data_IF_719811252309
#
_entry.id   IF_719811252309
#
_cell.length_a   1.000
_cell.length_b   1.000
_cell.length_c   1.000
_cell.angle_alpha   90.00
_cell.angle_beta   90.00
_cell.angle_gamma   90.00
#
_symmetry.space_group_name_H-M   'P 1'
#
loop_
_entity.id
_entity.type
_entity.pdbx_description
1 polymer ?
#
# COMPACT_ATOMS: atom_id res chain seq x y z
N UNK A 1 -9.41 -15.57 45.08
CA UNK A 1 -8.50 -14.66 45.02
C UNK A 1 -7.60 -15.66 44.44
N UNK A 2 -7.42 -17.09 44.24
CA UNK A 2 -6.64 -17.70 43.17
C UNK A 2 -6.32 -17.36 42.16
N UNK A 3 -7.72 -17.66 41.60
CA UNK A 3 -8.16 -17.63 40.15
C UNK A 3 -7.69 -16.32 38.95
N UNK A 4 -7.42 -14.97 39.99
CA UNK A 4 -7.00 -14.49 39.21
C UNK A 4 -5.20 -13.92 38.88
N UNK A 5 -4.69 -14.94 39.46
CA UNK A 5 -3.17 -14.71 39.49
C UNK A 5 -2.47 -15.96 38.25
N UNK A 6 -3.30 -16.45 37.40
CA UNK A 6 -3.15 -17.61 36.59
C UNK A 6 -2.59 -17.12 35.20
N UNK A 7 -3.81 -15.66 34.64
CA UNK A 7 -3.40 -15.29 33.64
C UNK A 7 -2.00 -14.18 33.73
N UNK A 8 -1.46 -14.02 34.31
CA UNK A 8 -0.44 -13.02 34.46
C UNK A 8 1.13 -13.79 33.92
N UNK A 9 1.52 -14.63 33.09
CA UNK A 9 2.51 -14.24 32.45
C UNK A 9 2.30 -15.73 31.36
N UNK A 10 1.55 -14.77 30.26
CA UNK A 10 1.69 -15.56 28.78
C UNK A 10 1.23 -14.56 27.76
N UNK A 11 2.34 -14.48 27.05
CA UNK A 11 2.22 -13.17 25.63
C UNK A 11 1.59 -13.90 24.99
N UNK A 12 0.56 -13.33 24.43
CA UNK A 12 -0.83 -13.54 23.94
C UNK A 12 -0.31 -14.08 23.21
N UNK A 13 -0.48 -15.71 22.46
CA UNK A 13 -0.13 -16.38 21.87
C UNK A 13 -0.12 -15.84 20.26
N UNK A 14 -1.55 -15.45 20.06
CA UNK A 14 -1.61 -14.33 19.16
C UNK A 14 -0.57 -13.66 18.65
N UNK A 15 -0.36 -12.66 19.68
CA UNK A 15 0.85 -11.92 19.23
C UNK A 15 1.62 -12.35 19.12
N UNK A 16 2.35 -13.47 19.58
CA UNK A 16 3.67 -14.03 19.22
C UNK A 16 3.61 -15.55 17.81
N UNK A 17 2.02 -15.18 17.22
CA UNK A 17 1.95 -15.51 15.88
C UNK A 17 1.52 -14.46 15.10
N UNK A 18 1.42 -13.19 14.69
CA UNK A 18 0.80 -12.30 14.32
C UNK A 18 2.40 -11.75 13.93
N UNK A 19 3.08 -11.12 14.83
CA UNK A 19 4.67 -10.19 14.86
C UNK A 19 5.24 -10.56 13.70
N UNK A 20 5.72 -11.87 13.55
CA UNK A 20 6.80 -12.38 12.19
C UNK A 20 5.53 -12.24 10.87
N UNK A 21 4.17 -12.52 10.61
CA UNK A 21 3.44 -11.73 9.65
C UNK A 21 3.71 -10.54 9.18
N UNK A 22 3.32 -10.01 10.07
CA UNK A 22 3.14 -8.30 10.33
C UNK A 22 4.86 -7.87 9.99
N UNK A 23 5.88 -8.46 10.27
CA UNK A 23 7.20 -7.74 9.67
C UNK A 23 7.33 -8.40 8.59
N UNK A 24 7.01 -9.56 7.98
CA UNK A 24 7.32 -9.87 6.69
C UNK A 24 5.97 -8.89 5.98
N UNK A 25 5.21 -8.74 5.92
CA UNK A 25 4.30 -7.66 5.55
C UNK A 25 4.42 -6.41 5.70
N UNK A 26 5.60 -5.65 6.14
CA UNK A 26 6.05 -4.13 6.55
C UNK A 26 7.79 -4.21 5.53
N UNK A 27 8.01 -5.01 5.47
CA UNK A 27 8.99 -5.80 4.40
C UNK A 27 8.94 -5.63 2.92
N UNK A 28 7.81 -6.19 2.59
CA UNK A 28 7.30 -6.15 1.28
C UNK A 28 6.47 -5.01 0.92
N UNK A 29 5.60 -4.49 1.89
CA UNK A 29 4.47 -3.39 1.81
C UNK A 29 5.78 -2.31 0.74
N UNK A 30 6.93 -1.98 2.30
CA UNK A 30 7.79 -0.63 1.76
C UNK A 30 8.34 -0.11 0.49
N UNK A 31 8.87 -1.35 0.21
CA UNK A 31 9.57 -1.56 -1.25
C UNK A 31 8.91 -1.43 -2.00
N UNK A 32 7.69 -2.04 -2.36
CA UNK A 32 6.41 -2.60 -3.30
C UNK A 32 6.08 -0.77 -3.31
N UNK A 33 5.79 -0.15 -2.41
CA UNK A 33 5.41 1.30 -2.56
C UNK A 33 6.42 1.95 -3.45
N UNK A 34 7.35 1.93 -3.13
CA UNK A 34 9.19 2.57 -3.83
C UNK A 34 9.31 2.33 -5.10
N UNK A 35 8.77 0.94 -5.31
CA UNK A 35 8.37 0.50 -7.15
C UNK A 35 7.47 0.87 -7.59
N UNK A 36 6.68 0.99 -7.34
CA UNK A 36 5.22 1.48 -7.82
C UNK A 36 5.53 3.34 -8.28
N UNK A 37 5.84 3.86 -7.00
CA UNK A 37 6.29 5.05 -7.58
C UNK A 37 7.18 5.84 -8.49
N UNK A 38 8.06 4.57 -8.35
CA UNK A 38 8.97 4.80 -9.56
C UNK A 38 8.79 4.49 -11.18
N UNK A 39 8.63 3.25 -11.02
CA UNK A 39 8.03 2.89 -12.15
C UNK A 39 6.51 3.98 -13.11
N UNK A 40 5.70 4.21 -12.07
CA UNK A 40 4.56 5.03 -12.01
C UNK A 40 5.30 6.66 -12.72
N UNK A 41 6.34 7.04 -12.22
CA UNK A 41 6.85 7.94 -12.03
C UNK A 41 7.15 7.99 -13.86
N UNK A 42 8.05 6.99 -14.19
CA UNK A 42 8.68 7.06 -15.26
C UNK A 42 7.97 6.66 -16.42
N UNK A 43 6.57 5.70 -16.11
CA UNK A 43 6.08 5.63 -17.30
C UNK A 43 5.47 6.74 -17.58
N UNK A 44 4.80 7.80 -16.95
CA UNK A 44 3.83 9.29 -16.92
C UNK A 44 5.11 9.99 -17.63
N UNK A 45 6.42 9.73 -17.50
CA UNK A 45 7.57 10.97 -18.30
C UNK A 45 7.17 10.17 -19.44
N UNK A 46 7.06 8.70 -20.28
CA UNK A 46 7.59 8.03 -21.31
C UNK A 46 6.07 9.05 -22.23
N UNK A 47 5.37 8.46 -21.32
CA UNK A 47 3.18 9.33 -21.80
C UNK A 47 3.96 10.55 -22.13
N UNK A 48 4.24 11.22 -21.38
CA UNK A 48 4.00 12.69 -21.43
C UNK A 48 5.25 13.56 -22.58
N UNK A 49 5.93 13.33 -22.71
CA UNK A 49 6.82 12.85 -24.11
C UNK A 49 6.05 12.44 -25.03
N UNK A 50 5.13 11.50 -25.17
CA UNK A 50 4.57 11.24 -26.11
C UNK A 50 3.49 12.29 -26.57
N UNK A 51 2.69 12.54 -25.52
CA UNK A 51 1.69 13.41 -25.83
C UNK A 51 2.38 15.27 -26.01
N UNK A 52 3.82 15.26 -25.94
CA UNK A 52 3.98 16.38 -26.30
C UNK A 52 4.46 16.54 -27.80
N UNK A 53 5.18 15.30 -28.17
CA UNK A 53 5.41 15.21 -29.67
C UNK A 53 4.70 15.09 -30.31
N UNK A 54 3.30 14.49 -30.28
CA UNK A 54 2.01 14.04 -30.72
C UNK A 54 1.44 15.32 -31.73
N UNK A 55 1.82 15.91 -32.90
CA UNK A 55 1.51 16.48 -33.78
C UNK A 55 0.32 16.21 -34.48
N UNK A 56 -0.57 15.05 -34.80
CA UNK A 56 -1.57 14.64 -35.97
C UNK A 56 -2.86 15.32 -34.54
N UNK A 57 -4.07 15.60 -35.17
CA UNK A 57 -4.92 15.40 -33.68
C UNK A 57 -5.38 14.26 -33.51
N UNK A 58 -5.40 13.00 -34.10
CA UNK A 58 -5.39 11.74 -33.66
C UNK A 58 -4.48 11.31 -32.63
N UNK A 59 -3.43 11.20 -32.77
CA UNK A 59 -2.29 11.00 -32.08
C UNK A 59 -2.53 11.78 -30.68
N UNK A 60 -3.00 12.84 -30.62
CA UNK A 60 -3.00 13.74 -29.90
C UNK A 60 -4.02 13.55 -28.71
N UNK A 61 -5.16 13.13 -28.87
CA UNK A 61 -6.13 12.50 -28.40
C UNK A 61 -6.12 11.05 -27.84
N UNK A 62 -5.45 9.99 -28.32
CA UNK A 62 -4.75 9.21 -28.01
C UNK A 62 -4.09 8.75 -26.87
N UNK A 63 -2.75 9.95 -26.94
CA UNK A 63 -1.89 9.72 -25.55
C UNK A 63 -2.59 10.78 -24.18
N UNK A 64 -3.73 11.42 -24.65
CA UNK A 64 -4.70 12.17 -23.87
C UNK A 64 -5.27 11.70 -22.84
N UNK A 65 -5.96 10.44 -23.90
CA UNK A 65 -6.35 9.44 -23.24
C UNK A 65 -5.74 8.27 -22.44
N UNK A 66 -4.89 7.71 -22.37
CA UNK A 66 -3.56 6.92 -22.56
C UNK A 66 -3.44 7.84 -21.06
N UNK A 67 -2.97 9.09 -21.12
CA UNK A 67 -2.72 9.67 -20.10
C UNK A 67 -3.53 9.82 -18.64
N UNK A 68 -4.72 9.88 -19.05
CA UNK A 68 -5.80 10.06 -17.76
C UNK A 68 -5.98 8.29 -17.78
N UNK A 69 -5.62 7.88 -18.32
CA UNK A 69 -6.04 5.92 -18.05
C UNK A 69 -4.62 5.93 -16.74
N UNK A 70 -3.45 5.90 -17.20
CA UNK A 70 -2.06 5.96 -16.28
C UNK A 70 -1.98 6.17 -15.21
N UNK A 71 -3.27 7.79 -15.53
CA UNK A 71 -3.31 8.49 -13.80
C UNK A 71 -4.25 7.84 -13.06
N UNK A 72 -5.07 7.46 -13.15
CA UNK A 72 -6.07 6.44 -12.72
C UNK A 72 -5.74 5.53 -12.62
N UNK A 73 -5.13 4.64 -12.81
CA UNK A 73 -4.20 3.76 -12.45
C UNK A 73 -3.47 3.71 -11.36
N UNK A 74 -2.45 4.76 -11.17
CA UNK A 74 -1.62 4.80 -10.18
C UNK A 74 -2.52 5.27 -9.24
N UNK A 75 -3.27 6.25 -9.27
CA UNK A 75 -3.74 6.79 -7.96
C UNK A 75 -4.76 5.38 -7.36
N UNK A 76 -5.52 4.77 -8.49
CA UNK A 76 -6.05 3.39 -7.73
C UNK A 76 -5.04 2.82 -7.04
N UNK A 77 -4.19 2.30 -7.66
CA UNK A 77 -3.01 1.56 -6.69
C UNK A 77 -2.54 2.04 -5.80
N UNK A 78 -2.24 3.24 -5.42
CA UNK A 78 -1.87 4.19 -4.98
C UNK A 78 -2.56 4.19 -3.44
N UNK A 79 -4.11 4.57 -3.57
CA UNK A 79 -5.59 4.48 -2.74
C UNK A 79 -5.22 2.68 -1.93
N UNK A 80 -5.18 1.76 -3.06
CA UNK A 80 -5.47 0.55 -2.32
C UNK A 80 -4.52 0.08 -1.20
N UNK A 81 -3.27 0.20 -1.78
CA UNK A 81 -2.16 0.20 -0.86
C UNK A 81 -2.15 1.19 0.37
N UNK A 82 -2.27 2.13 0.40
CA UNK A 82 -1.96 3.14 1.80
C UNK A 82 -3.55 2.41 2.01
N UNK A 83 -4.60 2.16 2.49
CA UNK A 83 -5.68 1.95 2.84
C UNK A 83 -5.66 0.34 3.41
N UNK A 84 -4.82 -0.44 2.49
CA UNK A 84 -4.12 -1.49 3.16
C UNK A 84 -3.01 -1.62 4.28
N UNK A 85 -2.03 -0.22 4.23
CA UNK A 85 -1.15 0.17 5.12
C UNK A 85 -2.01 0.42 6.50
N UNK A 86 -3.31 1.44 6.41
CA UNK A 86 -3.81 2.02 7.35
C UNK A 86 -4.73 1.02 7.97
N UNK A 87 -5.26 -0.19 7.35
CA UNK A 87 -6.20 -1.11 7.82
C UNK A 87 -5.35 -1.77 8.79
N UNK A 88 -3.78 -2.01 8.48
CA UNK A 88 -3.19 -2.98 9.03
C UNK A 88 -2.76 -1.90 10.68
N UNK A 89 -2.31 -1.10 10.30
CA UNK A 89 -1.61 -0.13 11.62
C UNK A 89 -2.88 -0.16 12.41
N UNK A 90 -4.05 -0.20 11.93
CA UNK A 90 -5.33 0.21 12.79
C UNK A 90 -6.06 -0.84 13.67
N UNK A 91 -5.54 -2.30 13.05
CA UNK A 91 -5.72 -3.58 13.28
C UNK A 91 -4.53 -3.80 14.29
N UNK A 92 -3.83 -3.15 13.97
CA UNK A 92 -2.07 -3.22 15.59
C UNK A 92 -2.36 -2.66 16.32
N UNK A 93 -3.01 -1.71 16.30
CA UNK A 93 -3.37 -0.37 17.51
C UNK A 93 -4.87 -1.27 18.46
N UNK A 94 -5.74 -1.07 17.66
CA UNK A 94 -7.00 -2.01 18.03
C UNK A 94 -6.63 -3.77 18.82
N UNK A 95 -5.27 -4.69 18.05
CA UNK A 95 -5.37 -5.37 18.99
C UNK A 95 -4.24 -5.18 20.47
N UNK A 96 -3.47 -4.32 20.11
CA UNK A 96 -2.32 -3.95 21.47
C UNK A 96 -3.68 -3.49 22.24
N UNK A 97 -4.47 -3.13 21.91
CA UNK A 97 -5.61 -2.06 22.86
C UNK A 97 -6.42 -2.79 23.89
N UNK A 98 -6.92 -4.14 22.92
CA UNK A 98 -8.28 -5.30 23.28
C UNK A 98 -7.70 -6.46 23.67
N UNK A 99 -6.48 -6.89 22.95
CA UNK A 99 -5.98 -8.03 23.80
C UNK A 99 -4.71 -7.97 24.85
N UNK A 100 -4.40 -7.11 25.51
CA UNK A 100 -4.13 -6.70 26.94
C UNK A 100 -4.67 -7.57 27.95
#
# INVERSE_FOLDING_TARGET
MLYTMLTATGTNPFQTVSEPIIGLLNMALTPALGIVGALGAIYCIILGAKLAKAEEPQDREKAKNSLKNAIVGFVLIFVLIVVLKLGMGAMETWMNNTIQ
#
